data_IF_444487800597
#
_entry.id   IF_444487800597
#
_cell.length_a   1.000
_cell.length_b   1.000
_cell.length_c   1.000
_cell.angle_alpha   90.00
_cell.angle_beta   90.00
_cell.angle_gamma   90.00
#
_symmetry.space_group_name_H-M   'P 1'
#
loop_
_entity.id
_entity.type
_entity.pdbx_description
1 polymer ?
#
# COMPACT_ATOMS: atom_id res chain seq x y z
N UNK A 1 -19.86 -8.58 -0.20
CA UNK A 1 -20.16 -8.00 0.75
C UNK A 1 -19.44 -6.88 1.24
N UNK A 2 -20.48 -5.68 1.50
CA UNK A 2 -19.48 -4.52 1.79
C UNK A 2 -19.06 -5.34 4.17
N UNK A 3 -17.82 -3.85 4.23
CA UNK A 3 -17.07 -4.33 5.20
C UNK A 3 -16.92 -2.75 5.48
N UNK A 4 -17.52 -2.56 6.50
CA UNK A 4 -17.76 -1.24 7.21
C UNK A 4 -17.41 -1.01 8.38
N UNK A 5 -17.16 0.08 9.19
CA UNK A 5 -17.25 0.50 10.66
C UNK A 5 -18.70 0.66 11.30
N UNK A 6 -19.43 0.91 10.16
CA UNK A 6 -20.91 1.17 10.45
C UNK A 6 -21.74 -0.40 10.77
N UNK A 7 -20.86 -1.45 10.29
CA UNK A 7 -21.43 -2.79 10.67
C UNK A 7 -20.74 -3.49 11.71
N UNK A 8 -19.40 -2.78 12.21
CA UNK A 8 -18.78 -3.66 13.47
C UNK A 8 -19.28 -2.65 14.70
N UNK A 9 -19.35 -1.51 14.42
CA UNK A 9 -19.76 -0.73 15.76
C UNK A 9 -21.14 0.09 15.49
N UNK A 10 -22.29 -0.34 15.17
CA UNK A 10 -23.28 0.42 15.15
C UNK A 10 -23.99 1.73 15.99
N UNK A 11 -23.60 1.18 17.33
CA UNK A 11 -23.99 1.87 18.40
C UNK A 11 -23.11 3.50 18.27
N UNK A 12 -22.30 3.35 17.54
CA UNK A 12 -21.19 4.43 17.35
C UNK A 12 -22.39 5.80 16.59
N UNK A 13 -22.69 5.06 15.45
CA UNK A 13 -23.45 6.24 14.10
C UNK A 13 -23.79 7.25 15.01
N UNK A 14 -24.96 6.98 15.68
CA UNK A 14 -25.30 8.44 16.62
C UNK A 14 -24.50 9.77 16.56
N UNK A 15 -23.08 9.20 17.35
CA UNK A 15 -22.10 10.19 17.83
C UNK A 15 -21.77 10.71 16.31
N UNK A 16 -20.60 9.50 15.15
CA UNK A 16 -20.79 9.89 14.10
C UNK A 16 -21.20 10.87 13.63
N UNK A 17 -22.49 10.86 13.37
CA UNK A 17 -23.70 11.80 12.19
C UNK A 17 -23.36 13.09 13.65
N UNK A 18 -23.09 13.12 14.62
CA UNK A 18 -22.36 14.37 15.20
C UNK A 18 -21.36 15.12 15.43
N UNK A 19 -20.52 14.17 14.76
CA UNK A 19 -18.79 14.61 15.06
C UNK A 19 -18.65 15.61 14.60
N UNK A 20 -19.02 16.06 13.92
CA UNK A 20 -18.30 17.28 12.79
C UNK A 20 -19.20 18.54 13.16
N UNK A 21 -20.12 18.23 14.36
CA UNK A 21 -20.69 19.33 14.99
C UNK A 21 -19.67 19.71 16.55
N UNK A 22 -19.40 18.67 16.87
CA UNK A 22 -18.74 18.93 18.57
C UNK A 22 -17.43 19.24 18.84
N UNK A 23 -16.63 20.05 19.26
CA UNK A 23 -15.38 20.35 19.95
C UNK A 23 -14.82 19.19 19.83
N UNK A 24 -13.19 19.24 18.64
CA UNK A 24 -13.07 20.43 18.05
C UNK A 24 -13.43 20.45 16.74
N UNK A 25 -14.27 19.30 16.02
CA UNK A 25 -14.43 19.37 14.67
C UNK A 25 -14.61 20.44 14.21
N UNK A 26 -15.45 20.72 14.58
CA UNK A 26 -16.33 22.40 14.06
C UNK A 26 -15.73 23.35 13.90
N UNK A 27 -14.06 23.67 14.40
CA UNK A 27 -13.07 24.32 14.15
C UNK A 27 -12.27 23.97 13.36
N UNK A 28 -12.35 22.62 12.82
CA UNK A 28 -11.38 22.10 12.04
C UNK A 28 -12.02 21.32 10.58
N UNK A 29 -13.19 21.67 10.59
CA UNK A 29 -14.09 21.58 9.41
C UNK A 29 -13.75 22.71 8.23
N UNK A 30 -13.73 23.99 9.02
CA UNK A 30 -13.50 24.90 7.28
C UNK A 30 -12.34 25.48 6.99
N UNK A 31 -11.10 24.38 7.98
CA UNK A 31 -9.57 24.55 7.12
C UNK A 31 -9.26 22.98 6.57
N UNK A 32 -10.40 22.53 6.52
CA UNK A 32 -10.39 20.95 5.51
C UNK A 32 -9.46 20.64 4.81
N UNK A 33 -8.97 21.95 3.48
CA UNK A 33 -7.93 21.73 2.40
C UNK A 33 -6.92 22.24 2.97
N UNK A 34 -6.22 23.21 4.68
CA UNK A 34 -5.00 23.17 4.27
C UNK A 34 -4.18 21.77 5.33
N UNK A 35 -5.66 21.03 5.59
CA UNK A 35 -5.49 19.41 6.51
C UNK A 35 -4.97 18.41 5.13
N UNK A 36 -5.65 18.46 3.87
CA UNK A 36 -5.23 18.01 3.06
C UNK A 36 -4.06 17.84 2.51
N UNK A 37 -3.80 19.57 2.21
CA UNK A 37 -2.16 19.70 2.07
C UNK A 37 -1.25 19.16 2.86
N UNK A 38 -1.41 19.21 4.20
CA UNK A 38 -0.61 18.67 5.00
C UNK A 38 -0.69 16.87 5.18
N UNK A 39 -1.91 16.57 4.54
CA UNK A 39 -1.43 15.28 4.53
C UNK A 39 -1.22 14.89 3.29
N UNK A 40 -0.88 15.19 2.26
CA UNK A 40 -0.46 14.85 0.74
C UNK A 40 1.02 15.10 0.65
N UNK A 41 1.41 16.16 1.80
CA UNK A 41 3.18 16.56 2.09
C UNK A 41 3.38 15.51 2.98
N UNK A 42 3.14 14.57 3.74
CA UNK A 42 3.30 13.83 4.84
C UNK A 42 2.85 12.55 3.83
N UNK A 43 1.96 11.73 3.55
CA UNK A 43 2.74 10.96 2.31
C UNK A 43 3.56 11.11 1.29
N UNK A 44 3.90 12.21 0.89
CA UNK A 44 5.08 12.32 0.07
C UNK A 44 6.52 11.72 0.68
N UNK A 45 6.43 12.47 1.91
CA UNK A 45 7.71 12.30 2.72
C UNK A 45 7.66 10.88 2.99
N UNK A 46 6.56 10.39 4.00
CA UNK A 46 6.95 9.03 4.26
C UNK A 46 7.21 8.18 3.25
N UNK A 47 6.23 7.96 1.84
CA UNK A 47 6.63 7.67 1.09
C UNK A 47 7.89 7.60 0.02
N UNK A 48 8.44 8.89 -0.29
CA UNK A 48 9.40 8.72 -0.38
C UNK A 48 10.45 8.10 0.30
N UNK A 49 10.24 8.70 1.68
CA UNK A 49 11.49 7.97 2.82
C UNK A 49 11.34 6.77 2.78
N UNK A 50 10.17 5.75 2.85
CA UNK A 50 9.97 4.64 2.44
C UNK A 50 10.17 3.50 1.28
N UNK A 51 9.99 4.35 0.40
CA UNK A 51 10.88 3.86 -0.81
C UNK A 51 11.73 3.31 -1.12
N UNK A 52 12.84 4.61 -0.54
CA UNK A 52 14.11 4.95 -0.50
C UNK A 52 14.85 4.00 -0.05
N UNK A 53 14.34 3.48 0.98
CA UNK A 53 14.89 2.85 2.20
C UNK A 53 14.76 1.18 1.98
N UNK A 54 13.49 1.01 1.58
CA UNK A 54 13.07 -0.71 1.43
C UNK A 54 13.61 -1.54 -0.21
N UNK A 55 13.59 -0.23 -0.96
CA UNK A 55 14.16 -0.18 -2.42
C UNK A 55 16.09 -0.97 -1.91
N UNK A 56 16.76 -0.29 -1.08
CA UNK A 56 17.90 -0.60 -0.65
C UNK A 56 18.49 -2.26 0.22
N UNK A 57 17.10 -2.41 1.12
CA UNK A 57 16.73 -3.49 1.95
C UNK A 57 16.75 -4.74 0.52
N UNK A 58 15.95 -4.23 -0.73
CA UNK A 58 15.68 -4.65 -1.97
C UNK A 58 16.57 -5.21 -2.61
N UNK A 59 17.59 -4.67 -2.58
CA UNK A 59 18.96 -4.43 -2.74
C UNK A 59 19.03 -3.70 -4.42
N UNK A 60 18.61 -3.26 -4.51
CA UNK A 60 18.30 -1.54 -5.33
C UNK A 60 18.31 -0.27 -4.93
N UNK A 61 18.25 0.75 -5.55
CA UNK A 61 18.56 1.88 -5.47
C UNK A 61 20.02 2.35 -4.62
N UNK A 62 19.84 3.06 -3.80
CA UNK A 62 21.23 3.71 -2.83
C UNK A 62 22.39 2.46 -2.89
N UNK A 63 22.33 1.75 -3.78
CA UNK A 63 23.44 0.55 -3.16
C UNK A 63 24.60 0.54 -2.97
N UNK A 64 25.21 2.33 -2.73
CA UNK A 64 26.78 2.45 -3.03
C UNK A 64 26.89 2.45 -1.43
N UNK A 65 25.67 2.84 -0.60
CA UNK A 65 25.54 3.44 0.88
C UNK A 65 25.37 2.14 1.53
N UNK A 66 25.39 1.84 2.83
CA UNK A 66 24.72 0.47 3.44
C UNK A 66 23.40 0.65 3.79
N UNK A 67 22.59 -0.32 4.25
CA UNK A 67 20.87 0.02 4.83
C UNK A 67 20.94 0.95 5.99
N UNK A 68 22.17 0.53 6.77
CA UNK A 68 22.35 1.86 7.91
C UNK A 68 22.30 3.02 7.73
N UNK A 69 23.39 3.29 6.79
CA UNK A 69 23.22 4.68 6.52
C UNK A 69 22.32 5.29 6.15
N UNK A 70 21.78 5.05 5.10
CA UNK A 70 20.26 5.25 4.57
C UNK A 70 19.18 5.04 5.42
N UNK A 71 19.25 4.19 6.68
CA UNK A 71 18.21 4.37 7.71
C UNK A 71 18.60 6.02 8.61
N UNK A 72 20.27 6.09 8.70
CA UNK A 72 20.13 7.17 9.70
C UNK A 72 19.75 8.08 9.17
N UNK A 73 20.11 8.31 7.43
CA UNK A 73 19.49 9.84 6.76
C UNK A 73 17.77 9.62 6.99
N UNK A 74 17.38 8.56 6.49
CA UNK A 74 15.62 8.72 6.35
C UNK A 74 14.95 8.67 7.66
N UNK A 75 15.40 8.34 8.75
CA UNK A 75 14.44 7.38 9.86
C UNK A 75 13.78 9.06 10.52
N UNK A 76 14.14 10.06 10.40
CA UNK A 76 13.53 10.86 10.88
C UNK A 76 12.37 11.76 10.31
N UNK A 77 12.59 11.58 8.67
CA UNK A 77 11.66 11.84 7.92
C UNK A 77 10.72 10.67 7.79
N UNK A 78 10.71 9.52 7.81
CA UNK A 78 9.89 8.63 8.27
C UNK A 78 8.61 8.73 9.25
N UNK A 79 9.79 8.80 10.48
CA UNK A 79 8.86 9.63 11.80
C UNK A 79 8.22 10.67 11.55
N UNK A 80 8.41 11.60 10.80
CA UNK A 80 7.79 12.79 10.28
C UNK A 80 6.70 12.82 9.91
N UNK A 81 7.09 11.97 9.11
CA UNK A 81 5.54 11.35 8.49
C UNK A 81 5.10 10.76 8.19
N UNK A 82 5.03 9.76 9.34
CA UNK A 82 3.68 8.85 9.97
C UNK A 82 3.23 9.49 11.06
N UNK A 83 3.92 10.16 11.68
CA UNK A 83 2.97 11.64 12.77
C UNK A 83 2.58 12.28 11.86
N UNK A 84 3.00 13.13 10.86
CA UNK A 84 2.04 13.97 10.04
C UNK A 84 0.55 13.45 9.50
N UNK A 85 1.03 11.96 9.22
CA UNK A 85 0.06 11.27 8.22
C UNK A 85 -1.12 10.83 8.70
N UNK A 86 -0.72 10.34 10.21
CA UNK A 86 -2.04 10.31 11.39
C UNK A 86 -2.95 11.69 11.81
N UNK A 87 -1.91 11.97 12.24
CA UNK A 87 -2.86 13.74 12.67
C UNK A 87 -3.63 14.29 11.69
N UNK A 88 -2.83 14.63 10.41
CA UNK A 88 -4.10 15.19 9.39
C UNK A 88 -4.79 14.14 9.01
N UNK A 89 -4.84 12.65 8.74
CA UNK A 89 -5.87 12.18 8.78
C UNK A 89 -6.95 12.13 10.07
N UNK A 90 -6.34 12.03 11.11
CA UNK A 90 -7.61 12.28 11.87
C UNK A 90 -7.97 13.25 11.88
N UNK A 91 -7.66 14.71 11.80
CA UNK A 91 -8.72 15.65 11.57
C UNK A 91 -9.19 16.41 10.30
N UNK A 92 -8.67 15.44 8.88
CA UNK A 92 -9.57 15.18 8.02
C UNK A 92 -11.05 14.39 8.21
N UNK A 93 -10.57 13.31 9.21
CA UNK A 93 -11.24 12.11 9.51
C UNK A 93 -12.87 12.97 9.80
N UNK A 94 -12.31 13.72 11.05
CA UNK A 94 -12.93 14.31 12.00
C UNK A 94 -14.20 15.20 11.40
N UNK A 95 -14.03 16.11 10.12
CA UNK A 95 -14.36 16.58 9.27
C UNK A 95 -15.77 15.83 8.02
N UNK A 96 -15.37 14.52 8.24
CA UNK A 96 -16.42 13.79 7.20
C UNK A 96 -16.40 12.49 7.96
N UNK A 97 -17.20 12.16 8.75
CA UNK A 97 -16.59 11.06 9.75
C UNK A 97 -17.73 10.11 9.04
N UNK A 98 -18.98 10.59 8.99
CA UNK A 98 -19.98 10.07 8.53
C UNK A 98 -19.76 8.78 6.96
N UNK A 99 -19.12 9.99 6.25
CA UNK A 99 -18.45 9.45 4.43
C UNK A 99 -17.60 7.99 5.28
N UNK A 100 -16.47 8.42 6.17
CA UNK A 100 -15.63 7.20 6.01
C UNK A 100 -15.80 5.83 7.15
N UNK A 101 -16.87 6.66 7.80
CA UNK A 101 -17.56 5.44 8.79
C UNK A 101 -18.19 4.08 8.03
N UNK A 102 -19.13 4.14 6.70
CA UNK A 102 -19.69 3.78 5.88
C UNK A 102 -18.85 3.68 4.70
N UNK A 103 -17.56 3.40 4.68
CA UNK A 103 -16.46 3.25 3.53
C UNK A 103 -15.70 2.07 3.83
N UNK A 104 -15.92 0.92 2.94
CA UNK A 104 -14.82 -0.11 2.45
C UNK A 104 -13.73 0.33 2.53
N UNK A 105 -13.15 1.46 1.30
CA UNK A 105 -11.96 1.63 1.41
C UNK A 105 -11.39 2.37 2.70
N UNK A 106 -11.88 2.79 3.23
CA UNK A 106 -11.87 3.70 5.25
C UNK A 106 -11.16 2.32 5.65
N UNK A 107 -11.66 1.33 5.67
CA UNK A 107 -11.05 0.15 6.62
C UNK A 107 -10.34 -0.40 6.00
N UNK A 108 -9.71 -0.40 3.95
CA UNK A 108 -8.75 -0.90 3.66
C UNK A 108 -7.52 0.11 3.93
N UNK A 109 -7.66 1.52 4.24
CA UNK A 109 -6.88 2.47 4.58
C UNK A 109 -6.49 2.30 6.06
N UNK A 110 -7.10 2.20 6.85
CA UNK A 110 -6.86 1.48 8.26
C UNK A 110 -6.16 0.64 8.66
N UNK A 111 -6.48 -0.50 7.94
CA UNK A 111 -5.62 -1.75 8.58
C UNK A 111 -4.26 -1.30 7.73
N UNK A 112 -4.21 -0.92 6.42
CA UNK A 112 -2.67 -0.66 5.36
C UNK A 112 -2.20 0.43 6.43
N UNK A 113 -2.27 1.12 7.42
CA UNK A 113 -1.98 2.07 7.95
C UNK A 113 -1.18 1.67 8.92
N UNK A 114 -2.19 0.57 10.04
CA UNK A 114 -1.43 -0.24 10.95
C UNK A 114 -0.49 -0.93 10.94
N UNK A 115 -0.93 -1.98 9.39
CA UNK A 115 0.27 -2.85 8.88
C UNK A 115 1.63 -1.85 8.24
N UNK A 116 1.20 -0.96 8.19
CA UNK A 116 2.61 -0.15 7.55
C UNK A 116 3.27 0.49 8.47
N UNK A 117 2.93 0.66 9.90
CA UNK A 117 3.59 0.97 10.61
C UNK A 117 4.32 -0.10 11.36
N UNK A 118 3.45 -1.27 11.68
CA UNK A 118 4.27 -2.56 11.66
C UNK A 118 5.48 -3.10 11.50
N UNK A 119 5.36 -2.78 9.88
CA UNK A 119 6.33 -3.19 8.86
C UNK A 119 7.32 -2.07 8.72
N UNK A 120 7.21 -0.92 8.96
CA UNK A 120 8.16 0.25 9.03
C UNK A 120 8.92 0.13 10.16
N UNK A 121 8.88 0.09 11.54
CA UNK A 121 8.46 -0.08 13.15
C UNK A 121 9.59 -1.16 13.55
N UNK A 122 8.33 -2.36 12.85
CA UNK A 122 8.94 -3.58 13.50
C UNK A 122 9.94 -4.37 12.65
N UNK A 123 10.05 -4.48 11.27
CA UNK A 123 10.59 -4.99 10.33
C UNK A 123 11.82 -4.49 9.66
N UNK A 124 11.64 -3.60 9.24
CA UNK A 124 11.99 -2.63 8.07
C UNK A 124 12.82 -2.01 8.70
N UNK A 125 13.18 -1.11 9.68
CA UNK A 125 13.87 -0.17 10.40
C UNK A 125 14.74 -0.82 10.82
N UNK A 126 14.63 -2.09 11.59
CA UNK A 126 15.25 -2.95 12.85
C UNK A 126 16.42 -3.59 11.65
N UNK A 127 16.07 -3.89 10.85
CA UNK A 127 16.96 -4.70 9.47
C UNK A 127 17.29 -3.73 8.92
N UNK A 128 16.73 -2.60 8.51
CA UNK A 128 18.10 -1.84 8.07
C UNK A 128 18.74 -1.15 9.12
N UNK A 129 18.65 -0.92 10.23
CA UNK A 129 19.65 -0.46 10.94
C UNK A 129 21.04 -1.52 11.26
N UNK A 130 20.18 -3.26 11.27
CA UNK A 130 21.03 -4.11 11.59
C UNK A 130 21.70 -4.68 10.08
N UNK A 131 22.42 -3.62 9.21
CA UNK A 131 22.61 -3.92 7.53
C UNK A 131 21.84 -4.81 6.98
N UNK A 132 21.33 -5.17 7.21
CA UNK A 132 20.01 -6.35 6.74
C UNK A 132 19.95 -7.55 7.10
N UNK A 133 20.60 -7.71 8.18
CA UNK A 133 20.43 -9.24 9.55
C UNK A 133 19.06 -8.99 9.86
N UNK A 134 18.74 -10.31 9.92
CA UNK A 134 16.92 -10.02 10.37
C UNK A 134 16.93 -11.41 11.48
N UNK A 135 17.22 -10.44 12.27
CA UNK A 135 16.28 -10.88 14.20
C UNK A 135 15.42 -11.62 13.81
N UNK A 136 14.84 -12.52 15.60
CA UNK A 136 13.71 -13.48 15.49
C UNK A 136 12.41 -12.37 15.28
N UNK A 137 13.41 -11.23 16.22
CA UNK A 137 11.53 -9.79 16.37
C UNK A 137 11.61 -9.83 15.41
N UNK A 138 12.22 -9.37 14.39
CA UNK A 138 12.07 -8.42 12.92
C UNK A 138 11.13 -9.63 12.03
N UNK A 139 11.56 -11.10 12.01
CA UNK A 139 10.46 -11.73 11.45
C UNK A 139 9.55 -11.83 11.87
N UNK A 140 9.16 -11.40 13.64
CA UNK A 140 7.79 -12.04 13.79
C UNK A 140 7.08 -10.94 13.37
N UNK A 141 7.43 -10.08 13.47
CA UNK A 141 6.91 -8.32 13.05
C UNK A 141 6.59 -8.46 11.89
N UNK A 142 7.41 -8.96 10.81
CA UNK A 142 7.12 -8.96 9.73
C UNK A 142 6.13 -9.70 9.20
N UNK A 143 5.99 -10.93 9.47
CA UNK A 143 4.74 -12.05 9.38
C UNK A 143 3.26 -11.16 9.98
N UNK A 144 3.50 -10.67 11.40
CA UNK A 144 1.96 -9.80 11.79
C UNK A 144 1.73 -8.61 11.17
N UNK A 145 2.98 -8.30 10.04
CA UNK A 145 2.94 -6.88 9.29
C UNK A 145 1.97 -7.38 7.98
N UNK A 146 2.94 -8.70 7.45
CA UNK A 146 2.20 -9.01 6.22
C UNK A 146 1.10 -9.59 6.00
N UNK A 147 0.57 -10.26 7.39
CA UNK A 147 -0.67 -10.70 7.36
C UNK A 147 -1.64 -9.92 7.51
N UNK A 148 -1.87 -8.52 7.93
CA UNK A 148 -2.11 -7.65 8.26
C UNK A 148 -2.45 -7.08 6.87
N UNK A 149 -1.52 -6.93 6.35
CA UNK A 149 -1.70 -6.15 4.50
C UNK A 149 -2.08 -6.93 3.86
N UNK A 150 -2.07 -8.24 3.78
CA UNK A 150 -2.30 -9.09 3.17
C UNK A 150 -4.24 -9.25 3.21
N UNK A 151 -4.49 -8.94 4.47
CA UNK A 151 -5.77 -8.71 5.18
C UNK A 151 -6.07 -7.42 4.13
N UNK A 152 -5.74 -6.69 4.16
CA UNK A 152 -6.07 -5.10 3.57
C UNK A 152 -6.35 -5.34 2.17
N UNK A 153 -5.58 -6.06 1.58
CA UNK A 153 -5.74 -6.31 0.38
C UNK A 153 -6.96 -7.34 -0.38
N UNK A 154 -7.18 -8.43 0.24
CA UNK A 154 -8.48 -8.82 0.56
C UNK A 154 -9.38 -8.71 1.29
N UNK A 155 -9.74 -7.53 2.19
CA UNK A 155 -10.83 -6.80 2.21
C UNK A 155 -10.97 -6.15 1.04
N UNK A 156 -9.99 -5.10 0.45
CA UNK A 156 -9.84 -4.27 -0.70
C UNK A 156 -10.74 -5.02 -2.03
N UNK A 157 -10.20 -6.32 -2.47
CA UNK A 157 -11.12 -7.00 -3.39
C UNK A 157 -12.22 -7.00 -3.43
N UNK A 158 -12.83 -6.89 -1.96
CA UNK A 158 -14.48 -7.00 -1.92
C UNK A 158 -15.81 -5.82 -1.79
N UNK A 159 -14.10 -4.26 -2.02
CA UNK A 159 -14.90 -3.71 -2.15
C UNK A 159 -15.90 -2.81 -3.70
N UNK A 160 -16.48 -2.20 -3.44
CA UNK A 160 -17.70 -1.63 -5.14
C UNK A 160 -16.42 -0.83 -5.69
N UNK A 161 -16.02 -1.25 -7.11
CA UNK A 161 -15.10 -0.33 -7.67
C UNK A 161 -13.90 -0.75 -7.27
N UNK A 162 -13.45 -2.12 -6.68
CA UNK A 162 -12.19 -2.52 -6.11
C UNK A 162 -11.30 -2.30 -7.24
N UNK A 163 -11.01 -3.14 -8.60
CA UNK A 163 -10.66 -3.44 -9.86
C UNK A 163 -9.55 -2.23 -9.79
N UNK A 164 -10.15 -1.11 -10.18
CA UNK A 164 -9.06 0.31 -10.16
C UNK A 164 -8.03 0.58 -9.10
N UNK A 165 -8.42 0.22 -7.75
CA UNK A 165 -7.82 0.73 -6.59
C UNK A 165 -6.46 -0.44 -6.75
N UNK A 166 -7.16 -1.91 -6.83
CA UNK A 166 -6.11 -2.57 -6.68
C UNK A 166 -4.97 -2.79 -7.99
N UNK A 167 -5.66 -2.07 -8.98
CA UNK A 167 -4.29 -1.86 -10.20
C UNK A 167 -2.91 -1.36 -9.50
N UNK A 168 -3.71 -0.12 -8.90
CA UNK A 168 -2.55 0.56 -8.64
C UNK A 168 -2.04 0.21 -8.05
N UNK A 169 -1.90 -0.93 -6.64
CA UNK A 169 -1.10 -1.71 -5.75
C UNK A 169 -0.24 -3.06 -7.12
N UNK A 170 -1.09 -3.48 -7.60
CA UNK A 170 -0.01 -4.24 -9.01
C UNK A 170 0.41 -3.73 -9.62
N UNK A 171 0.14 -2.19 -10.61
CA UNK A 171 1.25 -1.47 -10.88
C UNK A 171 2.25 -1.39 -10.52
N UNK A 172 2.45 -0.69 -8.77
CA UNK A 172 2.95 -0.39 -7.84
C UNK A 172 4.64 -1.76 -7.63
N UNK A 173 3.56 -2.75 -7.48
CA UNK A 173 4.36 -4.07 -7.66
C UNK A 173 5.04 -4.48 -9.07
N UNK A 174 4.27 -4.36 -10.11
CA UNK A 174 5.04 -4.35 -11.09
C UNK A 174 6.16 -3.14 -11.76
N UNK A 175 5.93 -2.05 -11.05
CA UNK A 175 7.24 -1.23 -11.39
C UNK A 175 8.55 -1.76 -10.43
N UNK A 176 8.46 -2.57 -9.18
CA UNK A 176 9.27 -3.02 -8.30
C UNK A 176 9.90 -3.92 -9.22
N UNK A 177 8.85 -5.01 -9.65
CA UNK A 177 9.92 -6.02 -10.31
C UNK A 177 10.44 -5.53 -11.84
N UNK A 178 10.06 -4.70 -12.44
CA UNK A 178 11.33 -3.72 -13.76
C UNK A 178 12.37 -3.47 -13.16
N UNK A 179 12.14 -3.11 -11.40
CA UNK A 179 13.68 -2.23 -11.39
C UNK A 179 14.70 -3.22 -10.73
N UNK A 180 13.82 -4.49 -9.98
CA UNK A 180 14.80 -5.05 -9.48
C UNK A 180 15.11 -6.70 -10.04
N UNK A 181 14.76 -6.50 -11.37
CA UNK A 181 14.58 -7.43 -12.28
C UNK A 181 16.08 -7.15 -13.35
N UNK A 182 16.83 -7.91 -13.97
CA UNK A 182 17.99 -7.56 -14.54
C UNK A 182 18.30 -8.43 -15.67
N UNK A 183 18.80 -7.87 -17.19
CA UNK A 183 18.93 -8.32 -18.25
C UNK A 183 17.90 -8.83 -19.13
N UNK A 184 17.61 -9.95 -19.90
CA UNK A 184 16.52 -10.63 -20.20
C UNK A 184 15.61 -10.95 -19.67
N UNK A 185 15.94 -11.33 -18.48
CA UNK A 185 14.05 -11.55 -17.34
C UNK A 185 13.33 -10.24 -17.22
N UNK A 186 13.79 -9.08 -17.44
CA UNK A 186 13.11 -7.99 -17.11
C UNK A 186 12.64 -7.67 -18.56
N UNK A 187 13.19 -8.32 -19.70
CA UNK A 187 12.47 -7.73 -20.99
C UNK A 187 11.55 -8.49 -21.04
N UNK A 188 11.24 -10.03 -21.01
CA UNK A 188 10.11 -10.79 -20.79
C UNK A 188 9.28 -10.31 -19.87
N UNK A 189 9.81 -9.86 -18.45
CA UNK A 189 8.67 -9.36 -17.82
C UNK A 189 7.71 -8.03 -18.13
N UNK A 190 8.42 -7.27 -18.97
CA UNK A 190 7.82 -6.10 -19.49
C UNK A 190 7.02 -6.55 -20.71
N UNK A 191 7.54 -7.19 -21.90
CA UNK A 191 6.63 -7.79 -22.86
C UNK A 191 5.23 -8.71 -22.16
N UNK A 192 5.42 -9.38 -21.46
CA UNK A 192 3.97 -10.12 -20.91
C UNK A 192 3.31 -8.97 -20.07
N UNK A 193 4.09 -8.15 -19.05
CA UNK A 193 3.45 -6.81 -18.15
C UNK A 193 1.99 -6.31 -19.70
N UNK A 194 2.92 -5.72 -20.41
CA UNK A 194 2.44 -5.05 -21.61
C UNK A 194 1.27 -5.64 -22.32
N UNK A 195 1.65 -6.82 -22.56
CA UNK A 195 0.43 -7.61 -23.33
C UNK A 195 -0.84 -7.96 -22.47
N UNK A 196 -0.46 -7.98 -21.25
CA UNK A 196 -1.75 -7.87 -19.97
C UNK A 196 -2.38 -6.55 -19.69
N UNK A 197 -1.64 -6.03 -19.81
CA UNK A 197 -2.41 -4.38 -19.53
C UNK A 197 -3.33 -3.86 -21.08
N UNK A 198 -2.75 -4.01 -22.24
CA UNK A 198 -3.42 -3.96 -23.32
C UNK A 198 -4.15 -4.65 -23.84
N UNK A 199 -4.24 -5.73 -23.37
CA UNK A 199 -5.00 -7.09 -23.51
C UNK A 199 -6.49 -6.58 -22.64
N UNK A 200 -5.98 -6.20 -21.09
CA UNK A 200 -6.86 -5.27 -20.15
C UNK A 200 -7.79 -4.21 -20.96
N UNK A 201 -7.04 -3.48 -21.69
CA UNK A 201 -7.81 -2.30 -21.97
C UNK A 201 -8.46 -3.13 -23.14
N UNK A 202 -7.74 -3.15 -24.21
CA UNK A 202 -8.96 -3.87 -25.25
C UNK A 202 -10.28 -4.25 -25.18
N UNK A 203 -9.86 -5.26 -24.33
CA UNK A 203 -11.37 -6.12 -23.69
C UNK A 203 -12.32 -5.51 -23.06
N UNK A 204 -11.61 -4.34 -22.01
CA UNK A 204 -12.82 -3.64 -21.40
C UNK A 204 -13.63 -2.35 -21.49
N UNK A 205 -12.36 -1.64 -23.24
CA UNK A 205 -12.61 -0.53 -23.50
C UNK A 205 -13.65 -1.08 -25.08
N UNK A 206 -13.20 -2.04 -25.81
CA UNK A 206 -13.65 -2.41 -26.97
C UNK A 206 -15.19 -2.99 -26.92
N UNK A 207 -15.23 -4.44 -26.58
CA UNK A 207 -16.55 -5.44 -26.74
C UNK A 207 -17.56 -4.97 -25.83
N UNK A 208 -17.25 -4.23 -25.04
CA UNK A 208 -18.28 -4.02 -23.34
C UNK A 208 -17.93 -2.69 -23.35
N UNK A 209 -19.51 -2.23 -23.62
CA UNK A 209 -19.88 -0.88 -23.01
C UNK A 209 -19.72 -0.48 -21.64
N UNK A 210 -18.93 0.67 -21.53
CA UNK A 210 -18.55 1.15 -20.18
C UNK A 210 -19.46 0.87 -19.27
N UNK A 211 -21.09 1.29 -18.93
CA UNK A 211 -22.20 1.51 -18.42
C UNK A 211 -22.48 -0.17 -18.01
N UNK A 212 -22.14 -1.35 -18.41
CA UNK A 212 -22.21 -2.73 -18.54
C UNK A 212 -21.22 -3.05 -17.23
N UNK A 213 -21.26 -2.64 -16.08
CA UNK A 213 -20.63 -2.71 -14.77
C UNK A 213 -20.73 -4.72 -14.41
N UNK A 214 -21.42 -5.01 -14.84
CA UNK A 214 -22.00 -6.52 -14.52
C UNK A 214 -21.19 -7.51 -15.77
N UNK A 215 -20.48 -7.00 -16.80
CA UNK A 215 -19.90 -7.85 -17.52
C UNK A 215 -18.00 -7.50 -17.18
N UNK A 216 -18.28 -6.05 -17.11
CA UNK A 216 -16.78 -5.55 -16.86
C UNK A 216 -15.85 -5.83 -15.66
N UNK A 217 -16.54 -6.05 -14.27
CA UNK A 217 -16.36 -6.59 -13.04
C UNK A 217 -15.62 -7.96 -13.15
N UNK A 218 -16.66 -8.82 -13.52
CA UNK A 218 -15.76 -10.51 -13.40
C UNK A 218 -14.54 -10.01 -14.53
N UNK A 219 -14.22 -9.52 -15.81
CA UNK A 219 -12.97 -9.55 -16.60
C UNK A 219 -11.95 -8.65 -15.82
N UNK A 220 -12.26 -7.66 -15.20
CA UNK A 220 -11.53 -6.62 -14.74
C UNK A 220 -10.94 -7.82 -13.07
N UNK A 221 -11.32 -8.36 -12.80
CA UNK A 221 -11.04 -9.09 -11.62
C UNK A 221 -9.70 -10.52 -12.06
N UNK A 222 -10.73 -10.85 -13.38
CA UNK A 222 -9.90 -11.83 -14.21
C UNK A 222 -8.24 -11.46 -14.62
N UNK A 223 -8.81 -9.91 -15.14
CA UNK A 223 -6.75 -9.53 -15.42
C UNK A 223 -6.12 -9.12 -14.25
N UNK A 224 -6.97 -8.81 -13.02
CA UNK A 224 -6.30 -8.68 -11.78
C UNK A 224 -5.59 -9.56 -11.15
N UNK A 225 -6.20 -10.96 -11.01
CA UNK A 225 -5.64 -11.88 -10.98
C UNK A 225 -4.60 -12.47 -11.95
N UNK A 226 -4.73 -12.30 -13.34
CA UNK A 226 -3.42 -12.83 -14.09
C UNK A 226 -2.46 -11.55 -13.85
N UNK A 227 -2.46 -10.50 -13.93
CA UNK A 227 -1.26 -9.42 -13.48
C UNK A 227 -0.73 -9.61 -12.16
N UNK A 228 -1.11 -10.06 -11.08
CA UNK A 228 -0.94 -10.64 -9.63
C UNK A 228 -0.32 -11.88 -10.42
N UNK A 229 -0.57 -12.78 -10.62
CA UNK A 229 -0.26 -14.28 -10.65
C UNK A 229 1.45 -13.53 -11.50
N UNK A 230 1.47 -13.12 -12.73
CA UNK A 230 2.40 -12.95 -13.51
C UNK A 230 3.38 -11.96 -12.49
N UNK A 231 3.22 -11.06 -12.04
CA UNK A 231 3.78 -10.24 -11.26
C UNK A 231 4.59 -11.05 -9.79
N UNK A 232 3.55 -11.71 -8.82
CA UNK A 232 4.70 -12.64 -8.23
C UNK A 232 5.09 -13.96 -8.53
N UNK A 233 5.54 -14.40 -9.93
CA UNK A 233 5.87 -15.68 -10.17
C UNK A 233 7.21 -14.58 -10.89
N UNK A 234 7.32 -13.23 -11.05
CA UNK A 234 8.46 -12.89 -11.45
C UNK A 234 8.96 -11.95 -10.33
N UNK A 235 8.67 -11.67 -9.12
CA UNK A 235 9.07 -11.39 -8.11
C UNK A 235 9.80 -12.32 -6.92
N UNK A 236 9.01 -13.41 -7.07
CA UNK A 236 9.28 -14.50 -6.55
C UNK A 236 11.02 -15.06 -7.43
N UNK A 237 10.43 -15.68 -8.63
CA UNK A 237 12.16 -15.69 -9.23
C UNK A 237 12.98 -15.03 -8.83
N UNK A 238 12.66 -13.57 -8.84
CA UNK A 238 14.03 -12.57 -8.20
C UNK A 238 14.69 -12.74 -7.01
N UNK A 239 13.71 -13.22 -6.15
CA UNK A 239 13.53 -13.46 -4.60
C UNK A 239 14.77 -14.55 -4.49
N UNK A 240 13.98 -15.75 -5.06
CA UNK A 240 14.44 -17.33 -4.47
C UNK A 240 15.55 -17.59 -5.81
N UNK A 241 16.29 -16.18 -6.45
CA UNK A 241 17.26 -16.32 -6.98
C UNK A 241 18.84 -16.73 -6.73
N UNK A 242 19.41 -18.10 -7.08
CA UNK A 242 20.46 -18.31 -6.26
C UNK A 242 21.58 -17.00 -6.24
N UNK A 243 21.64 -16.26 -5.20
CA UNK A 243 22.39 -15.61 -4.67
C UNK A 243 23.09 -15.39 -3.43
N UNK A 244 24.65 -15.37 -2.83
CA UNK A 244 25.03 -15.76 -1.82
C UNK A 244 24.85 -15.22 -0.53
N UNK A 245 23.44 -15.04 -0.27
CA UNK A 245 22.85 -14.30 1.49
C UNK A 245 22.33 -15.20 2.08
N UNK A 246 21.69 -16.54 1.58
CA UNK A 246 20.95 -17.13 2.79
C UNK A 246 19.48 -16.92 2.82
N UNK A 247 18.74 -17.70 3.67
CA UNK A 247 17.56 -17.39 3.40
C UNK A 247 17.38 -15.90 4.19
N UNK A 248 18.15 -15.79 4.84
CA UNK A 248 18.15 -14.00 5.53
C UNK A 248 17.95 -12.84 4.77
N UNK A 249 18.88 -12.99 3.88
CA UNK A 249 18.99 -11.92 2.73
C UNK A 249 17.64 -11.78 1.93
N UNK A 250 16.86 -13.07 1.91
CA UNK A 250 15.80 -13.60 1.00
C UNK A 250 14.49 -12.69 1.73
N UNK A 251 14.40 -12.95 3.20
CA UNK A 251 13.55 -12.34 4.03
C UNK A 251 13.66 -10.41 4.09
N UNK A 252 15.15 -9.94 4.11
CA UNK A 252 15.00 -8.56 4.15
C UNK A 252 14.59 -8.19 2.73
N UNK A 253 14.67 -8.95 1.86
CA UNK A 253 14.41 -8.35 0.03
C UNK A 253 12.79 -8.52 0.60
N UNK A 254 12.18 -9.37 0.75
CA UNK A 254 10.18 -9.67 1.11
C UNK A 254 10.07 -8.61 2.29
N UNK A 255 10.56 -8.26 3.26
CA UNK A 255 10.34 -6.94 4.06
C UNK A 255 10.40 -5.52 3.03
N UNK A 256 11.62 -5.28 2.15
CA UNK A 256 11.44 -4.56 1.32
C UNK A 256 10.25 -4.00 0.39
N UNK A 257 9.92 -5.35 -0.26
CA UNK A 257 8.57 -5.58 -1.04
C UNK A 257 7.28 -5.12 -0.25
N UNK A 258 7.20 -6.41 1.05
CA UNK A 258 5.70 -5.69 1.73
C UNK A 258 5.85 -3.80 2.23
N UNK A 259 6.97 -3.82 2.31
CA UNK A 259 6.70 -2.41 3.43
C UNK A 259 6.83 -1.00 2.48
N UNK A 260 7.36 -1.50 0.96
CA UNK A 260 6.90 -0.32 -0.40
C UNK A 260 5.21 -0.62 -0.40
N UNK A 261 4.84 -1.48 -0.70
CA UNK A 261 3.50 -2.17 -1.18
C UNK A 261 2.22 -1.68 -0.36
N UNK A 262 2.30 -2.15 0.92
CA UNK A 262 1.80 -1.26 1.86
C UNK A 262 1.40 0.07 1.90
N UNK A 263 2.72 0.96 2.08
CA UNK A 263 1.97 2.46 1.94
C UNK A 263 1.49 2.60 0.58
N UNK A 264 1.98 2.26 -0.38
CA UNK A 264 0.62 2.13 -1.81
C UNK A 264 -0.30 1.69 -1.93
N UNK A 265 -0.56 0.79 -1.03
CA UNK A 265 -2.16 0.16 -0.84
C UNK A 265 -2.82 0.98 0.34
N UNK A 266 -2.80 1.34 1.12
CA UNK A 266 -2.71 2.86 1.98
C UNK A 266 -3.52 4.15 1.19
N UNK A 267 -2.18 4.62 0.29
CA UNK A 267 -2.62 5.48 -0.07
C UNK A 267 -3.67 5.57 -1.74
N UNK A 268 -3.54 4.41 -2.56
CA UNK A 268 -4.27 3.65 -3.03
C UNK A 268 -6.15 3.70 -2.68
N UNK A 269 -5.85 3.30 -1.35
CA UNK A 269 -7.88 2.65 -0.71
C UNK A 269 -7.81 4.33 0.12
N UNK A 270 -6.89 5.14 0.20
CA UNK A 270 -7.65 6.84 0.39
C UNK A 270 -8.08 7.33 -1.08
N UNK A 271 -7.62 6.91 -2.08
CA UNK A 271 -8.82 7.69 -3.14
C UNK A 271 -9.48 7.17 -3.64
N UNK A 272 -10.36 6.16 -2.86
CA UNK A 272 -11.66 5.68 -3.55
C UNK A 272 -12.58 5.23 -2.46
N UNK A 273 -12.22 6.21 -1.17
CA UNK A 273 -13.09 6.83 -0.46
C UNK A 273 -14.31 7.52 -0.88
N UNK A 274 -13.56 8.40 -1.95
CA UNK A 274 -14.04 9.11 -3.13
C UNK A 274 -15.52 8.97 -3.47
N UNK A 275 -15.43 6.90 -3.47
CA UNK A 275 -16.48 6.94 -4.86
C UNK A 275 -17.08 5.56 -4.36
N UNK A 276 -16.95 4.95 -2.58
CA UNK A 276 -17.84 4.28 -2.04
C UNK A 276 -18.83 5.07 -0.73
#
# INVERSE_FOLDING_TARGET
MKITFGEFLPALRPWVQHLDQVWPAYIIKPQFASWEVLHILSLVILGGSAILMNLRLAGAGLTEESPSEVYRSLRRWQDAGVIGIIISGVLIGMANAERLYDSTAFVVKIVALISGIVLTYGASRPIARADGLVNASARTWFLVGAALWLLSVAIFTTAVLANPGLFHVLMAAAIMVLFLTRGRARLVFAAGLAVLVVGQIIVTHGPIPADDLARLDPFNKTYAVALALWIAGNAGREVFRPQGGGDEARLAKLVGYASILVWVTAAAAGRWIAFA
#
